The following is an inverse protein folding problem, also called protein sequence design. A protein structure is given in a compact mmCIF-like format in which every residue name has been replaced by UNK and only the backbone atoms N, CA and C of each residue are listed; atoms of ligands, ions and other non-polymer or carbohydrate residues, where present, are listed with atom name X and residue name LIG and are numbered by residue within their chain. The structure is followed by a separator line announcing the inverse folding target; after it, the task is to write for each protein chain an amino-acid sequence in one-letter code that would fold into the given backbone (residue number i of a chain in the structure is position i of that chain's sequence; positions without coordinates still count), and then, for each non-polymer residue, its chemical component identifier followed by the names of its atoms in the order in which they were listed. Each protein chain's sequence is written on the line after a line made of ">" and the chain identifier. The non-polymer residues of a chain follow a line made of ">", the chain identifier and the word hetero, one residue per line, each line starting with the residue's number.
data_IF_456523687094
#
_entry.id   IF_456523687094
#
_cell.length_a   1.000
_cell.length_b   1.000
_cell.length_c   1.000
_cell.angle_alpha   90.00
_cell.angle_beta   90.00
_cell.angle_gamma   90.00
#
_symmetry.space_group_name_H-M   'P 1'
#
loop_
_entity.id
_entity.type
_entity.pdbx_description
1 polymer ?
#
# COMPACT_ATOMS: atom_id res chain seq x y z
N UNK A 1 -15.47 -2.30 -23.66
CA UNK A 1 -14.65 -1.72 -22.63
C UNK A 1 -14.84 -2.39 -21.47
N UNK A 2 -14.04 -3.45 -21.03
CA UNK A 2 -14.22 -4.24 -19.48
C UNK A 2 -13.40 -3.50 -18.38
N UNK A 3 -14.43 -3.59 -17.61
CA UNK A 3 -13.93 -3.15 -16.28
C UNK A 3 -13.58 -4.26 -15.27
N UNK A 4 -12.10 -3.97 -15.62
CA UNK A 4 -11.42 -5.37 -14.23
C UNK A 4 -12.42 -5.37 -13.34
N UNK A 5 -13.00 -6.17 -12.70
CA UNK A 5 -13.52 -6.40 -11.24
C UNK A 5 -12.31 -7.15 -10.57
N UNK A 6 -11.36 -6.00 -9.71
CA UNK A 6 -10.30 -6.46 -8.85
C UNK A 6 -11.01 -7.04 -7.72
N UNK A 7 -10.56 -8.94 -7.80
CA UNK A 7 -10.99 -9.15 -6.52
C UNK A 7 -9.96 -8.59 -5.67
N UNK A 8 -11.05 -8.19 -4.48
CA UNK A 8 -10.42 -8.25 -3.26
C UNK A 8 -9.75 -9.43 -2.70
N UNK A 9 -8.55 -9.75 -2.83
CA UNK A 9 -7.70 -10.89 -1.97
C UNK A 9 -7.26 -9.61 -1.07
N UNK A 10 -8.20 -11.05 0.10
CA UNK A 10 -7.60 -10.34 1.46
C UNK A 10 -6.21 -10.39 2.20
N UNK A 11 -5.23 -9.15 1.86
CA UNK A 11 -4.14 -9.28 2.40
C UNK A 11 -4.60 -9.51 3.94
N UNK A 12 -3.61 -10.46 4.28
CA UNK A 12 -3.50 -10.85 5.42
C UNK A 12 -2.87 -9.57 6.29
N UNK A 13 -3.41 -9.05 7.66
CA UNK A 13 -2.72 -8.10 8.17
C UNK A 13 -1.95 -9.09 8.96
N UNK A 14 -0.97 -8.89 8.73
CA UNK A 14 0.68 -9.05 9.34
C UNK A 14 1.32 -8.03 9.79
N UNK A 15 1.35 -7.73 11.07
CA UNK A 15 2.06 -6.81 11.80
C UNK A 15 1.68 -5.90 12.08
N UNK A 16 1.78 -5.26 13.28
CA UNK A 16 2.29 -5.16 14.23
C UNK A 16 3.10 -4.50 14.43
N UNK A 17 3.71 -3.19 14.66
CA UNK A 17 4.83 -2.25 15.11
C UNK A 17 4.36 -0.45 14.29
N UNK A 18 4.14 -0.20 15.11
CA UNK A 18 4.26 1.25 15.20
C UNK A 18 3.27 2.08 15.27
N UNK A 19 2.24 2.23 16.00
CA UNK A 19 0.64 3.37 15.66
C UNK A 19 0.91 4.42 16.42
N UNK A 20 2.35 4.87 16.40
CA UNK A 20 2.02 6.33 16.75
C UNK A 20 2.35 7.65 15.76
N UNK A 21 2.32 7.05 14.07
CA UNK A 21 2.87 8.12 13.63
C UNK A 21 2.27 8.17 12.23
N UNK A 22 1.34 7.47 12.13
CA UNK A 22 0.59 7.55 10.95
C UNK A 22 -0.85 8.06 11.86
N UNK A 23 -1.64 8.76 10.86
CA UNK A 23 -3.11 8.57 11.02
C UNK A 23 -3.89 7.36 10.02
N UNK A 24 -5.20 7.32 10.69
CA UNK A 24 -5.80 6.07 10.02
C UNK A 24 -6.15 6.23 8.28
N UNK A 25 -6.25 7.63 8.12
CA UNK A 25 -6.11 8.45 6.80
C UNK A 25 -5.13 8.04 5.81
N UNK A 26 -3.49 7.61 6.53
CA UNK A 26 -2.38 8.05 5.81
C UNK A 26 -2.33 6.42 5.91
N UNK A 27 -2.78 5.61 6.90
CA UNK A 27 -2.57 4.19 6.41
C UNK A 27 -3.45 3.71 5.32
N UNK A 28 -5.06 4.31 5.17
CA UNK A 28 -5.39 3.43 4.13
C UNK A 28 -4.76 4.04 2.80
N UNK A 29 -4.06 5.24 2.62
CA UNK A 29 -3.18 6.03 1.41
C UNK A 29 -2.39 5.27 1.27
N UNK A 30 -1.28 5.00 2.67
CA UNK A 30 -0.03 4.02 1.94
C UNK A 30 -0.48 2.48 1.74
N UNK A 31 -1.24 1.96 2.50
CA UNK A 31 -1.72 0.75 1.70
C UNK A 31 -2.31 0.44 0.09
N UNK A 32 -3.13 1.69 -0.02
CA UNK A 32 -3.84 1.80 -1.79
C UNK A 32 -2.61 2.31 -2.56
N UNK A 33 -1.37 2.68 -1.94
CA UNK A 33 -0.79 3.04 -2.93
C UNK A 33 0.70 1.96 -3.07
N UNK A 34 1.16 1.42 -2.05
CA UNK A 34 1.67 -0.13 -1.93
C UNK A 34 1.41 -0.86 -2.90
N UNK A 35 -0.63 -1.45 -3.04
CA UNK A 35 -1.06 -2.40 -3.94
C UNK A 35 -1.06 -1.75 -5.36
N UNK A 36 -1.09 -0.58 -5.43
CA UNK A 36 -0.97 -0.32 -6.70
C UNK A 36 0.24 -0.42 -7.49
N UNK A 37 1.70 -0.25 -6.75
CA UNK A 37 2.42 -0.48 -6.96
C UNK A 37 2.85 -1.84 -7.44
N UNK A 38 2.33 -2.68 -6.87
CA UNK A 38 2.14 -4.54 -6.82
C UNK A 38 1.73 -4.66 -7.50
N UNK A 39 0.19 -3.74 -7.92
CA UNK A 39 -0.61 -4.44 -9.19
C UNK A 39 0.31 -3.71 -10.93
N UNK A 40 1.18 -3.22 -10.57
CA UNK A 40 1.59 -2.27 -11.54
C UNK A 40 2.64 -2.70 -12.22
N UNK A 41 3.58 -3.53 -11.28
CA UNK A 41 4.17 -4.67 -11.44
C UNK A 41 4.15 -6.06 -12.10
N UNK A 42 2.97 -6.15 -11.98
CA UNK A 42 2.54 -7.79 -12.53
C UNK A 42 2.02 -8.28 -11.51
N UNK A 43 1.84 -8.20 -10.12
CA UNK A 43 1.75 -8.96 -8.75
C UNK A 43 3.44 -9.82 -8.94
N UNK A 44 4.25 -9.51 -8.90
CA UNK A 44 5.59 -9.97 -8.34
C UNK A 44 6.12 -9.75 -7.32
N UNK A 45 5.70 -10.94 -6.71
CA UNK A 45 6.27 -11.56 -4.99
C UNK A 45 7.69 -11.05 -4.52
N UNK A 46 7.94 -10.21 -3.33
CA UNK A 46 9.03 -10.19 -3.05
C UNK A 46 9.54 -8.41 -3.23
N UNK A 47 8.95 -7.61 -3.66
CA UNK A 47 8.77 -6.20 -3.08
C UNK A 47 7.75 -5.40 -2.38
N UNK A 48 7.51 -6.29 -1.73
CA UNK A 48 5.93 -5.74 -0.78
C UNK A 48 6.89 -4.73 0.43
N UNK A 49 7.65 -4.77 0.72
CA UNK A 49 8.89 -3.82 1.36
C UNK A 49 9.10 -3.15 1.09
N UNK A 50 9.27 -2.83 -0.31
CA UNK A 50 9.91 -1.56 -0.82
C UNK A 50 8.33 -0.73 -1.65
N UNK A 51 7.48 -1.97 -1.78
CA UNK A 51 6.56 -0.63 -2.51
C UNK A 51 5.94 -0.54 -1.09
N UNK A 52 5.80 -0.72 0.26
CA UNK A 52 5.29 -0.55 1.11
C UNK A 52 6.01 1.50 1.73
N UNK A 53 7.91 0.99 1.14
CA UNK A 53 8.56 2.35 1.34
C UNK A 53 8.25 3.41 0.80
N UNK A 54 7.93 2.51 -0.48
CA UNK A 54 7.52 4.11 -1.58
C UNK A 54 6.39 4.68 -0.94
N UNK A 55 5.70 3.92 -0.98
CA UNK A 55 3.99 4.66 -0.03
C UNK A 55 4.55 5.73 0.93
N UNK A 56 5.11 4.84 2.03
CA UNK A 56 5.30 5.56 3.06
C UNK A 56 6.24 6.69 2.80
N UNK A 57 6.71 6.95 1.91
CA UNK A 57 7.90 8.29 1.07
C UNK A 57 6.86 9.45 0.66
N UNK A 58 5.64 9.00 -0.01
CA UNK A 58 4.47 9.71 -0.59
C UNK A 58 3.59 10.29 -0.07
N UNK A 59 3.01 9.31 0.91
CA UNK A 59 2.31 9.53 1.58
C UNK A 59 3.25 10.89 3.15
N UNK A 60 4.53 10.78 3.37
CA UNK A 60 4.97 11.41 4.30
C UNK A 60 5.39 13.07 3.23
N UNK A 61 5.74 12.39 2.18
CA UNK A 61 5.75 13.99 1.58
C UNK A 61 4.96 14.66 1.45
N UNK A 62 3.11 14.40 1.08
CA UNK A 62 2.35 14.97 1.46
C UNK A 62 1.73 15.56 2.39
N UNK A 63 2.10 15.26 3.78
CA UNK A 63 1.77 15.80 5.25
C UNK A 63 2.52 17.21 5.35
N UNK A 64 4.30 17.43 4.29
CA UNK A 64 4.48 18.35 4.45
C UNK A 64 4.01 19.60 3.90
#
# INVERSE_FOLDING_TARGET
>A
MARISLPQKKANPRSSGGNGQWSEADRQQIEKLAYQFYADRGYEHGHDAEDWGRAEAIVRARRR
#
